data_IF_823166274988
#
_entry.id   IF_823166274988
#
_cell.length_a   1.000
_cell.length_b   1.000
_cell.length_c   1.000
_cell.angle_alpha   90.00
_cell.angle_beta   90.00
_cell.angle_gamma   90.00
#
_symmetry.space_group_name_H-M   'P 1'
#
loop_
_entity.id
_entity.type
_entity.pdbx_description
1 polymer ?
#
# COMPACT_ATOMS: atom_id res chain seq x y z
N UNK A 1 -20.25 14.07 23.56
CA UNK A 1 -21.33 13.31 24.26
C UNK A 1 -21.09 11.89 23.76
N UNK A 2 -20.78 10.61 24.68
CA UNK A 2 -20.20 9.32 24.01
C UNK A 2 -21.78 8.75 24.42
N UNK A 3 -21.62 7.68 23.48
CA UNK A 3 -23.14 6.60 23.60
C UNK A 3 -22.56 5.74 24.48
N UNK A 4 -23.42 5.79 25.58
CA UNK A 4 -23.70 4.89 26.98
C UNK A 4 -24.51 3.52 26.59
N UNK A 5 -24.56 2.13 26.42
CA UNK A 5 -25.71 1.48 26.24
C UNK A 5 -25.43 0.66 27.66
N UNK A 6 -26.48 -0.16 27.88
CA UNK A 6 -26.53 -1.01 29.11
C UNK A 6 -27.39 -2.33 28.47
N UNK A 7 -26.69 -3.35 28.69
CA UNK A 7 -27.00 -5.01 28.44
C UNK A 7 -28.32 -5.54 28.85
N UNK A 8 -29.08 -4.82 30.08
CA UNK A 8 -30.38 -5.18 30.78
C UNK A 8 -31.37 -4.12 30.53
N UNK A 9 -31.10 -3.30 29.44
CA UNK A 9 -32.20 -2.56 28.92
C UNK A 9 -33.04 -3.53 27.71
N UNK A 10 -34.17 -3.62 27.65
CA UNK A 10 -34.97 -4.63 26.67
C UNK A 10 -34.78 -4.00 24.92
N UNK A 11 -33.88 -2.51 24.70
CA UNK A 11 -33.91 -1.80 23.92
C UNK A 11 -32.12 -1.86 23.67
N UNK A 12 -31.36 -2.94 24.36
CA UNK A 12 -30.52 -2.70 24.05
C UNK A 12 -29.29 -3.50 22.77
N UNK A 13 -30.19 -4.81 22.37
CA UNK A 13 -30.28 -4.93 20.99
C UNK A 13 -30.37 -4.15 19.92
N UNK A 14 -31.52 -3.25 20.02
CA UNK A 14 -31.46 -3.19 19.06
C UNK A 14 -30.46 -1.26 18.55
N UNK A 15 -30.42 -0.84 20.01
CA UNK A 15 -29.43 0.27 20.51
C UNK A 15 -27.60 0.00 19.47
N UNK A 16 -27.13 -1.30 20.07
CA UNK A 16 -25.96 -2.14 19.75
C UNK A 16 -26.38 -2.27 18.32
N UNK A 17 -27.41 -2.55 17.82
CA UNK A 17 -27.34 -2.78 15.97
C UNK A 17 -27.49 -1.49 15.54
N UNK A 18 -27.84 -0.03 16.06
CA UNK A 18 -27.58 0.90 15.36
C UNK A 18 -26.59 1.93 15.98
N UNK A 19 -26.12 1.51 16.66
CA UNK A 19 -24.42 1.53 16.64
C UNK A 19 -23.37 0.80 15.92
N UNK A 20 -23.39 -0.68 15.78
CA UNK A 20 -23.20 -0.84 14.84
C UNK A 20 -23.28 -0.99 13.24
N UNK A 21 -23.98 0.09 12.83
CA UNK A 21 -25.00 0.28 11.78
C UNK A 21 -23.67 1.15 10.81
N UNK A 22 -22.75 0.73 10.23
CA UNK A 22 -22.11 1.60 9.55
C UNK A 22 -22.70 1.69 8.36
N UNK A 23 -23.36 2.48 7.96
CA UNK A 23 -23.43 3.05 6.44
C UNK A 23 -22.32 2.91 6.06
N UNK A 24 -21.56 1.90 5.29
CA UNK A 24 -20.47 2.58 4.20
C UNK A 24 -21.14 3.00 3.25
N UNK A 25 -20.33 4.50 3.68
CA UNK A 25 -21.28 5.33 2.19
C UNK A 25 -20.69 4.73 0.57
N UNK A 26 -22.15 4.29 0.24
CA UNK A 26 -21.98 3.91 -1.25
C UNK A 26 -22.02 5.33 -1.98
N UNK A 27 -21.65 6.16 -2.06
CA UNK A 27 -22.02 7.21 -2.83
C UNK A 27 -21.93 6.91 -4.04
N UNK A 28 -22.95 6.78 -5.25
CA UNK A 28 -23.31 6.63 -6.67
C UNK A 28 -22.11 7.71 -7.48
N UNK A 29 -22.22 8.63 -6.84
CA UNK A 29 -21.33 9.63 -7.89
C UNK A 29 -19.75 9.63 -7.47
N UNK A 30 -19.54 9.13 -6.60
CA UNK A 30 -17.72 8.64 -6.16
C UNK A 30 -17.26 7.27 -7.19
N UNK A 31 -18.58 6.46 -6.66
CA UNK A 31 -18.59 4.92 -8.24
C UNK A 31 -18.24 5.70 -9.19
N UNK A 32 -19.61 6.47 -9.84
CA UNK A 32 -18.96 6.81 -11.33
C UNK A 32 -18.14 7.55 -11.45
N UNK A 33 -17.53 8.18 -10.81
CA UNK A 33 -16.29 9.13 -11.09
C UNK A 33 -15.01 8.20 -10.99
N UNK A 34 -15.05 7.09 -10.16
CA UNK A 34 -14.08 6.32 -10.13
C UNK A 34 -13.92 5.23 -11.33
N UNK A 35 -15.19 5.23 -11.48
CA UNK A 35 -15.27 4.51 -13.19
C UNK A 35 -14.60 5.04 -14.45
N UNK A 36 -15.12 6.15 -14.46
CA UNK A 36 -14.72 6.88 -15.78
C UNK A 36 -12.91 7.07 -15.29
N UNK A 37 -12.58 7.06 -14.26
CA UNK A 37 -11.03 7.70 -13.61
C UNK A 37 -10.20 6.26 -14.39
N UNK A 38 -11.01 5.21 -14.14
CA UNK A 38 -10.55 3.70 -14.76
C UNK A 38 -10.64 3.39 -16.20
N UNK A 39 -11.57 3.80 -17.07
CA UNK A 39 -12.04 4.01 -18.12
C UNK A 39 -10.61 4.81 -18.91
N UNK A 40 -10.56 5.74 -18.46
CA UNK A 40 -9.45 6.73 -18.56
C UNK A 40 -8.36 6.69 -18.82
N UNK A 41 -7.85 5.84 -17.96
CA UNK A 41 -6.39 5.21 -17.45
C UNK A 41 -6.11 4.10 -18.37
N UNK A 42 -7.16 3.34 -18.52
CA UNK A 42 -7.15 2.20 -19.48
C UNK A 42 -6.66 2.45 -21.07
N UNK A 43 -7.79 3.56 -21.52
CA UNK A 43 -7.78 3.81 -22.82
C UNK A 43 -6.58 4.82 -23.22
N UNK A 44 -5.79 5.97 -22.50
CA UNK A 44 -5.39 6.73 -22.86
C UNK A 44 -3.60 6.90 -21.95
N UNK A 45 -3.64 5.72 -21.03
CA UNK A 45 -2.47 5.26 -20.14
C UNK A 45 -1.68 6.73 -19.76
N UNK A 46 -0.36 6.69 -19.73
CA UNK A 46 0.40 7.80 -19.01
C UNK A 46 -0.38 9.06 -19.15
N UNK A 47 -0.66 9.55 -20.44
CA UNK A 47 -1.28 10.94 -20.63
C UNK A 47 -2.74 10.89 -19.58
N UNK A 48 -3.68 10.26 -19.33
CA UNK A 48 -4.72 10.70 -18.18
C UNK A 48 -3.80 10.24 -17.31
N UNK A 49 -2.69 9.23 -16.72
CA UNK A 49 -2.00 9.40 -15.47
C UNK A 49 -1.69 11.07 -15.37
N UNK A 50 -0.67 11.57 -16.32
CA UNK A 50 -0.50 13.26 -16.25
C UNK A 50 -1.32 14.27 -15.72
N UNK A 51 -2.38 13.97 -16.50
CA UNK A 51 -3.70 14.49 -16.53
C UNK A 51 -4.46 14.78 -14.71
N UNK A 52 -4.67 13.86 -14.19
CA UNK A 52 -5.21 13.12 -12.88
C UNK A 52 -4.27 13.31 -11.89
N UNK A 53 -2.72 13.69 -11.99
CA UNK A 53 -1.85 14.57 -11.12
C UNK A 53 -1.78 15.59 -11.09
N UNK A 54 -2.06 16.38 -11.79
CA UNK A 54 -1.99 17.37 -12.13
C UNK A 54 -3.32 17.85 -11.53
N UNK A 55 -4.59 17.36 -12.15
CA UNK A 55 -6.14 17.92 -11.45
C UNK A 55 -6.15 17.48 -9.81
N UNK A 56 -5.19 16.30 -9.18
CA UNK A 56 -6.01 16.05 -8.15
C UNK A 56 -4.93 16.37 -7.00
N UNK A 57 -3.52 16.18 -7.40
CA UNK A 57 -2.07 16.43 -6.58
C UNK A 57 -1.58 17.80 -6.78
N UNK A 58 -1.98 18.56 -8.18
CA UNK A 58 -1.15 19.83 -8.15
C UNK A 58 0.09 19.57 -8.67
N UNK A 59 0.53 18.39 -8.98
CA UNK A 59 1.84 18.49 -9.48
C UNK A 59 1.60 18.15 -11.37
N UNK A 60 2.60 19.29 -11.82
CA UNK A 60 2.99 19.14 -12.97
C UNK A 60 3.98 18.76 -14.03
N UNK A 61 3.97 17.54 -14.16
CA UNK A 61 5.14 16.68 -14.71
C UNK A 61 4.67 16.63 -16.18
N UNK A 62 6.28 16.74 -17.08
CA UNK A 62 5.68 16.68 -18.23
C UNK A 62 6.02 15.35 -18.58
N UNK A 63 6.45 14.16 -18.34
CA UNK A 63 6.81 12.83 -18.07
C UNK A 63 6.90 11.94 -17.22
N UNK A 64 6.07 10.64 -17.22
CA UNK A 64 5.78 9.68 -16.02
C UNK A 64 7.25 9.38 -15.41
N UNK A 65 8.69 9.90 -15.69
CA UNK A 65 10.02 9.62 -15.00
C UNK A 65 9.73 10.56 -14.13
N UNK A 66 9.55 11.85 -14.23
CA UNK A 66 9.63 12.85 -13.72
C UNK A 66 8.39 12.56 -12.38
N UNK A 67 7.10 11.89 -12.43
CA UNK A 67 6.52 11.46 -11.09
C UNK A 67 7.42 10.19 -10.60
N UNK A 68 8.73 9.48 -10.46
CA UNK A 68 9.17 8.48 -10.26
C UNK A 68 10.71 9.17 -8.84
N UNK A 69 10.12 8.55 -7.63
CA UNK A 69 11.45 8.52 -6.85
C UNK A 69 12.61 8.13 -6.86
N UNK A 70 13.55 8.26 -7.37
CA UNK A 70 15.06 7.96 -7.07
C UNK A 70 15.30 6.78 -5.93
N UNK A 71 15.85 5.94 -5.81
CA UNK A 71 15.96 4.81 -4.87
C UNK A 71 17.21 5.45 -4.15
N UNK A 72 18.04 6.69 -4.36
CA UNK A 72 18.96 7.07 -3.99
C UNK A 72 18.31 8.39 -3.12
N UNK A 73 17.43 8.58 -3.32
CA UNK A 73 16.47 9.67 -2.56
C UNK A 73 15.95 8.86 -1.77
N UNK A 74 15.27 7.71 -1.51
CA UNK A 74 15.04 7.11 -0.45
C UNK A 74 15.94 6.61 0.56
N UNK A 75 16.92 6.63 0.28
CA UNK A 75 18.12 6.37 0.69
C UNK A 75 18.62 7.25 1.36
N UNK A 76 19.08 8.70 0.84
CA UNK A 76 19.20 9.78 1.75
C UNK A 76 18.08 10.34 2.44
N UNK A 77 17.05 9.78 2.52
CA UNK A 77 15.92 10.32 3.32
C UNK A 77 16.36 9.82 4.70
N UNK A 78 16.96 8.15 4.81
CA UNK A 78 16.81 7.13 5.30
C UNK A 78 18.14 7.54 6.66
N UNK A 79 19.32 8.07 5.40
CA UNK A 79 20.76 8.26 5.93
C UNK A 79 20.69 9.78 6.70
N UNK A 80 19.44 10.92 6.01
CA UNK A 80 19.35 12.05 6.92
C UNK A 80 18.30 12.45 8.35
N UNK A 81 17.84 11.07 8.38
CA UNK A 81 16.97 10.87 9.62
C UNK A 81 17.75 11.43 10.42
N UNK A 82 17.35 12.08 12.28
CA UNK A 82 17.71 11.73 13.11
C UNK A 82 17.93 10.61 13.97
N UNK A 83 19.42 10.53 14.48
CA UNK A 83 19.59 8.97 14.59
C UNK A 83 18.60 7.98 15.48
N UNK A 84 17.51 8.22 16.59
CA UNK A 84 16.72 8.19 17.11
C UNK A 84 15.30 7.86 16.40
N UNK A 85 15.16 8.23 14.87
CA UNK A 85 14.21 7.56 14.32
C UNK A 85 14.46 6.33 13.17
N UNK A 86 15.92 6.74 12.83
CA UNK A 86 16.67 5.49 12.02
C UNK A 86 16.36 4.22 13.11
N UNK A 87 16.58 4.48 14.02
CA UNK A 87 17.01 3.39 15.52
C UNK A 87 15.54 2.51 15.15
N UNK A 88 14.58 3.64 15.50
CA UNK A 88 12.84 3.04 15.53
C UNK A 88 12.89 2.71 14.56
N UNK A 89 12.72 3.27 13.69
CA UNK A 89 12.42 2.35 12.17
C UNK A 89 13.24 1.01 12.09
N UNK A 90 14.56 0.72 12.29
CA UNK A 90 15.24 -0.21 12.01
C UNK A 90 14.85 -1.29 12.57
N UNK A 91 14.39 -1.18 14.24
CA UNK A 91 13.49 -2.00 15.24
C UNK A 91 12.63 -2.48 15.16
N UNK A 92 11.58 -1.36 14.27
CA UNK A 92 10.28 -2.07 13.70
C UNK A 92 10.80 -2.64 12.57
N UNK A 93 11.40 -2.67 11.64
CA UNK A 93 11.33 -3.16 10.49
C UNK A 93 11.84 -4.73 10.56
N UNK A 94 12.92 -4.48 11.48
CA UNK A 94 13.35 -6.36 11.99
C UNK A 94 12.31 -7.03 12.52
N UNK A 95 11.80 -6.66 13.45
CA UNK A 95 10.79 -7.29 14.35
C UNK A 95 9.40 -7.57 13.33
N UNK A 96 9.53 -6.16 12.57
CA UNK A 96 8.00 -7.21 11.59
C UNK A 96 8.18 -8.52 10.63
N UNK A 97 9.91 -7.98 10.31
CA UNK A 97 10.78 -8.89 9.27
C UNK A 97 10.71 -10.79 9.74
N UNK A 98 11.28 -10.54 11.54
CA UNK A 98 11.20 -11.39 11.66
C UNK A 98 9.82 -12.64 12.20
N UNK A 99 8.80 -11.80 12.33
CA UNK A 99 8.00 -12.52 12.59
C UNK A 99 7.09 -12.96 11.62
N UNK A 100 7.01 -12.28 10.29
CA UNK A 100 6.75 -12.24 9.03
C UNK A 100 7.59 -14.01 8.23
N UNK A 101 9.02 -13.80 8.76
CA UNK A 101 9.90 -14.97 8.68
C UNK A 101 9.05 -16.04 8.94
N UNK A 102 8.95 -16.52 10.50
CA UNK A 102 8.30 -17.34 10.74
C UNK A 102 6.43 -17.94 10.14
N UNK A 103 5.99 -17.08 9.38
CA UNK A 103 4.94 -17.18 8.77
C UNK A 103 4.94 -18.13 7.62
N UNK A 104 6.07 -17.52 7.12
CA UNK A 104 6.43 -18.15 5.24
C UNK A 104 6.07 -19.65 5.09
N UNK A 105 5.61 -19.90 4.12
CA UNK A 105 5.38 -21.74 4.27
C UNK A 105 6.24 -21.72 3.08
N UNK A 106 6.71 -23.03 3.36
CA UNK A 106 7.86 -24.12 2.33
C UNK A 106 6.91 -24.40 1.30
N UNK A 107 7.80 -25.16 0.15
CA UNK A 107 6.97 -25.77 -1.05
C UNK A 107 7.35 -27.43 -0.06
N UNK A 108 6.59 -28.03 -0.13
CA UNK A 108 6.92 -29.32 0.16
C UNK A 108 6.17 -30.59 -0.65
N UNK A 109 6.50 -32.17 -0.56
CA UNK A 109 6.70 -32.78 -1.53
C UNK A 109 6.58 -34.46 -0.68
N UNK A 110 5.47 -35.54 -0.96
CA UNK A 110 5.76 -36.49 -0.04
C UNK A 110 5.63 -37.75 -1.77
N UNK A 111 5.80 -38.79 -0.46
CA UNK A 111 5.35 -39.92 -1.69
C UNK A 111 4.60 -40.85 -0.76
N UNK A 112 3.72 -41.68 -1.62
CA UNK A 112 2.31 -42.69 -0.93
C UNK A 112 3.19 -43.98 -0.92
N UNK A 113 2.85 -45.30 -0.04
CA UNK A 113 2.95 -46.32 -0.53
C UNK A 113 2.93 -46.64 -2.07
N UNK A 114 1.92 -46.29 -2.71
CA UNK A 114 2.03 -46.93 -4.05
C UNK A 114 2.89 -45.98 -5.09
N UNK A 115 3.89 -45.65 -5.02
CA UNK A 115 4.66 -44.81 -5.39
C UNK A 115 4.32 -42.95 -5.72
N UNK A 116 2.76 -43.11 -5.70
CA UNK A 116 2.37 -41.45 -6.05
C UNK A 116 2.93 -40.35 -5.24
N UNK A 117 3.22 -39.39 -6.17
CA UNK A 117 4.19 -37.81 -5.61
C UNK A 117 2.95 -37.02 -5.51
N UNK A 118 2.70 -36.38 -4.32
CA UNK A 118 2.08 -35.79 -3.98
C UNK A 118 3.24 -34.41 -3.27
N UNK A 119 1.63 -33.12 -3.38
CA UNK A 119 3.05 -31.82 -2.47
C UNK A 119 1.92 -30.57 -2.93
N UNK A 120 2.56 -29.36 -2.36
CA UNK A 120 1.82 -28.36 -2.32
C UNK A 120 3.33 -27.31 -2.96
N UNK A 121 3.08 -26.65 -4.16
CA UNK A 121 4.70 -25.55 -4.70
C UNK A 121 3.34 -24.14 -4.13
N UNK A 122 4.60 -23.41 -3.51
CA UNK A 122 4.23 -22.45 -2.82
C UNK A 122 5.22 -20.96 -3.54
N UNK A 123 5.18 -20.47 -4.29
CA UNK A 123 5.31 -19.25 -4.69
C UNK A 123 5.08 -17.80 -4.52
N UNK A 124 5.80 -16.62 -4.43
CA UNK A 124 5.67 -15.61 -4.45
C UNK A 124 4.50 -14.45 -5.41
N UNK A 125 3.81 -13.87 -5.46
CA UNK A 125 3.00 -13.17 -6.57
C UNK A 125 4.53 -12.43 -7.33
N UNK A 126 4.65 -12.34 -8.73
CA UNK A 126 5.32 -11.38 -9.49
C UNK A 126 5.87 -10.14 -9.08
N UNK A 127 4.85 -9.60 -9.03
CA UNK A 127 4.55 -7.84 -8.94
C UNK A 127 3.48 -8.05 -8.11
N UNK A 128 3.90 -6.65 -6.79
CA UNK A 128 2.94 -5.95 -5.82
C UNK A 128 2.83 -4.67 -5.58
N UNK A 129 1.77 -4.05 -6.37
CA UNK A 129 1.52 -2.83 -5.94
C UNK A 129 0.93 -2.75 -4.24
N UNK A 130 1.99 -1.42 -3.79
CA UNK A 130 1.73 -1.06 -2.54
C UNK A 130 1.13 0.55 -2.24
N UNK A 131 0.06 0.94 -1.96
CA UNK A 131 -0.51 2.41 -1.67
C UNK A 131 -0.82 2.70 -0.60
N UNK A 132 0.49 3.99 -0.52
CA UNK A 132 0.41 4.53 0.36
C UNK A 132 -0.45 5.94 0.68
N UNK A 133 -1.38 5.87 1.72
CA UNK A 133 -2.02 7.53 1.67
C UNK A 133 -0.87 8.77 2.17
N UNK A 134 -0.88 10.24 0.89
CA UNK A 134 -0.21 11.81 0.98
C UNK A 134 -0.61 11.83 2.05
N UNK A 135 0.23 12.78 2.46
CA UNK A 135 -0.09 14.40 3.35
C UNK A 135 0.22 13.70 4.92
N UNK A 136 -0.71 14.41 4.99
CA UNK A 136 -0.71 14.19 7.14
C UNK A 136 -0.89 13.05 7.29
N UNK A 137 -1.30 12.02 6.70
CA UNK A 137 -1.57 10.53 6.92
C UNK A 137 -1.01 9.64 6.88
N UNK A 138 0.28 10.33 6.37
CA UNK A 138 1.91 9.08 5.78
C UNK A 138 2.10 8.66 6.80
N UNK A 139 2.08 7.33 6.82
CA UNK A 139 2.40 6.77 8.46
C UNK A 139 3.75 5.83 7.74
N UNK A 140 4.88 5.65 8.07
CA UNK A 140 5.91 5.10 7.66
C UNK A 140 5.49 3.60 8.37
N UNK A 141 4.98 2.87 9.26
CA UNK A 141 4.37 2.03 10.05
C UNK A 141 3.69 1.28 8.80
N UNK A 142 2.48 2.28 8.30
CA UNK A 142 1.86 1.39 7.08
C UNK A 142 2.92 1.11 5.83
N UNK A 143 3.87 1.63 5.80
CA UNK A 143 4.97 1.16 4.54
C UNK A 143 5.94 -0.21 5.48
N UNK A 144 6.22 0.04 6.34
CA UNK A 144 7.00 -1.52 6.57
C UNK A 144 6.06 -2.50 6.84
N UNK A 145 4.80 -2.52 7.57
CA UNK A 145 3.62 -3.66 7.86
C UNK A 145 3.13 -4.23 6.22
N UNK A 146 3.19 -3.17 5.33
CA UNK A 146 3.06 -3.73 4.22
C UNK A 146 3.99 -4.44 2.50
N UNK A 147 5.02 -3.93 3.07
CA UNK A 147 6.27 -4.02 2.09
C UNK A 147 7.14 -5.24 2.29
N UNK A 148 7.62 -5.13 3.66
CA UNK A 148 7.92 -6.41 4.55
C UNK A 148 7.46 -7.47 4.53
N UNK A 149 5.89 -7.84 4.29
CA UNK A 149 5.68 -8.81 4.53
C UNK A 149 5.89 -9.60 2.91
N UNK A 150 5.80 -8.81 2.06
CA UNK A 150 5.72 -8.59 0.31
C UNK A 150 7.01 -9.13 0.70
N UNK A 151 8.87 -9.04 0.88
CA UNK A 151 9.44 -9.20 0.66
C UNK A 151 10.10 -10.08 1.25
N UNK A 152 9.30 -10.79 2.27
CA UNK A 152 9.58 -11.87 3.19
C UNK A 152 8.98 -12.85 2.26
N UNK A 153 7.75 -12.96 1.64
CA UNK A 153 7.29 -13.65 0.95
C UNK A 153 8.48 -13.88 -0.33
N UNK A 154 8.92 -13.37 -0.69
CA UNK A 154 9.94 -13.07 -1.89
C UNK A 154 9.25 -12.36 -3.60
N UNK A 155 8.53 -11.72 -3.00
CA UNK A 155 8.11 -10.54 -4.53
C UNK A 155 9.07 -9.99 -5.01
N UNK A 156 9.39 -10.24 -6.25
CA UNK A 156 10.59 -9.79 -6.97
C UNK A 156 10.07 -8.20 -6.81
N UNK A 157 9.39 -7.67 -7.48
CA UNK A 157 9.12 -6.41 -8.16
C UNK A 157 7.76 -5.62 -6.88
N UNK A 158 8.59 -4.50 -5.66
CA UNK A 158 7.06 -4.31 -5.01
C UNK A 158 7.68 -2.61 -5.28
N UNK A 159 6.29 -2.50 -5.85
CA UNK A 159 5.85 -1.02 -6.02
C UNK A 159 5.41 -0.40 -5.37
N UNK A 160 5.63 0.69 -5.03
CA UNK A 160 4.75 2.11 -4.50
C UNK A 160 4.66 3.23 -4.94
N UNK A 161 3.23 3.38 -4.30
CA UNK A 161 2.39 4.55 -4.85
C UNK A 161 2.31 5.53 -3.84
N UNK A 162 2.58 6.68 -3.86
CA UNK A 162 2.10 7.55 -2.50
C UNK A 162 1.85 9.12 -3.44
N UNK A 163 0.90 9.64 -3.43
CA UNK A 163 0.62 11.04 -4.14
C UNK A 163 1.60 11.98 -2.85
N UNK A 164 1.83 12.54 -3.49
CA UNK A 164 2.41 14.61 -2.93
C UNK A 164 2.17 15.46 -3.57
N UNK A 165 0.70 15.93 -2.82
CA UNK A 165 0.02 16.97 -3.07
C UNK A 165 1.23 17.89 -2.94
N UNK A 166 1.06 18.89 -4.36
CA UNK A 166 1.98 19.98 -4.15
C UNK A 166 3.18 19.99 -4.34
N UNK A 167 4.40 18.19 -4.55
CA UNK A 167 5.29 18.18 -4.99
C UNK A 167 6.00 17.95 -3.16
N UNK A 168 5.04 17.55 -2.15
CA UNK A 168 5.71 17.57 -0.72
C UNK A 168 5.85 15.93 -0.48
N UNK A 169 7.13 15.81 -0.15
CA UNK A 169 7.27 14.25 0.12
C UNK A 169 7.60 14.45 1.66
N UNK A 170 6.98 13.13 1.88
CA UNK A 170 7.24 12.42 3.67
C UNK A 170 8.88 11.78 3.82
N UNK A 171 9.75 12.53 4.76
CA UNK A 171 11.10 11.65 4.73
C UNK A 171 10.89 10.46 5.66
N UNK A 172 10.26 10.28 6.30
CA UNK A 172 10.09 8.88 7.14
C UNK A 172 9.71 8.22 6.07
N UNK A 173 8.91 8.61 5.62
CA UNK A 173 7.61 7.20 4.71
C UNK A 173 8.91 6.96 3.22
N UNK A 174 9.51 7.55 2.92
CA UNK A 174 10.72 7.36 1.87
C UNK A 174 11.72 6.73 2.43
N UNK A 175 12.04 6.67 4.25
CA UNK A 175 13.17 6.01 4.53
C UNK A 175 12.50 4.56 4.50
N UNK A 176 10.97 4.77 5.17
CA UNK A 176 10.29 3.38 5.28
C UNK A 176 10.47 2.36 3.98
N UNK A 177 10.42 3.09 3.06
CA UNK A 177 10.14 2.52 1.57
C UNK A 177 12.35 2.02 1.30
N UNK A 178 13.05 2.44 1.91
CA UNK A 178 14.25 2.02 1.62
C UNK A 178 14.69 1.05 2.49
N UNK A 179 14.20 0.95 3.53
CA UNK A 179 14.64 0.06 4.52
C UNK A 179 14.23 -1.32 4.09
N UNK A 180 12.28 -1.40 3.91
CA UNK A 180 11.41 -2.39 3.48
C UNK A 180 12.08 -2.82 2.63
N UNK A 181 12.78 -2.47 1.21
CA UNK A 181 13.11 -2.78 -0.20
C UNK A 181 11.87 -2.91 -0.89
N UNK A 182 11.44 -1.63 -0.55
CA UNK A 182 10.72 -1.16 -1.94
C UNK A 182 11.66 -1.11 -3.31
N UNK A 183 11.29 -1.28 -4.16
CA UNK A 183 12.33 -1.40 -5.87
C UNK A 183 11.80 -0.39 -6.71
N UNK A 184 10.56 0.72 -6.96
CA UNK A 184 10.00 1.91 -7.41
C UNK A 184 9.26 2.11 -6.70
N UNK A 185 9.26 3.78 -6.41
CA UNK A 185 8.56 4.39 -5.85
C UNK A 185 7.64 5.93 -7.11
N UNK A 186 6.16 5.45 -7.01
CA UNK A 186 5.68 6.75 -7.80
C UNK A 186 5.01 7.80 -7.00
N UNK A 187 5.32 8.99 -7.22
CA UNK A 187 4.26 10.49 -6.56
C UNK A 187 2.74 10.47 -7.16
N UNK A 188 1.93 9.64 -7.09
CA UNK A 188 0.79 9.33 -7.76
C UNK A 188 -0.26 9.19 -6.54
N UNK A 189 -1.27 8.77 -6.83
CA UNK A 189 -2.17 8.36 -5.80
C UNK A 189 -4.07 8.38 -6.35
N UNK A 190 -4.59 8.17 -5.25
CA UNK A 190 -6.51 8.21 -5.85
C UNK A 190 -6.70 6.98 -7.16
N UNK A 191 -7.91 6.96 -7.19
CA UNK A 191 -8.02 6.03 -8.24
C UNK A 191 -7.48 5.76 -9.85
N UNK A 192 -6.47 6.72 -10.13
CA UNK A 192 -5.47 6.84 -10.98
C UNK A 192 -4.41 6.05 -11.23
N UNK A 193 -4.08 5.95 -10.04
CA UNK A 193 -2.87 5.09 -9.09
C UNK A 193 -3.06 3.43 -9.04
N UNK A 194 -4.52 3.28 -8.42
CA UNK A 194 -5.12 2.42 -8.24
C UNK A 194 -5.09 1.61 -9.92
N UNK A 195 -5.81 2.16 -10.87
CA UNK A 195 -5.72 1.67 -12.65
C UNK A 195 -4.08 1.41 -12.68
N UNK A 196 -3.50 2.40 -12.60
CA UNK A 196 -2.39 2.64 -13.03
C UNK A 196 -1.26 1.00 -12.61
N UNK A 197 -1.56 0.40 -11.65
CA UNK A 197 -0.75 -0.44 -11.41
C UNK A 197 -2.11 -1.67 -11.78
N UNK A 198 -3.24 -1.30 -11.46
CA UNK A 198 -4.06 -2.86 -12.13
C UNK A 198 -3.96 -3.54 -13.40
N UNK A 199 -3.77 -2.34 -14.49
CA UNK A 199 -3.63 -2.20 -15.96
C UNK A 199 -2.45 -2.35 -16.66
N UNK A 200 -1.30 -1.26 -15.87
CA UNK A 200 -0.35 -1.02 -16.60
C UNK A 200 -0.54 0.21 -17.41
N UNK A 201 0.35 0.63 -17.63
CA UNK A 201 0.61 1.95 -18.56
C UNK A 201 1.42 2.23 -19.55
#
# INVERSE_FOLDING_TARGET
>A
MINKLDSSQPDFQSQLQSLLSWEGVSDKSVESLVNEIITNIRNNGDSALLDYSVKFDNISASAIDELVIDLNETKSAFEGLPEKEKDALQVAAERVRDYHKKQQQDTWTYEEEDGTILGQKVTPINRVGLYVPGGKAAYPSSVLMNAIPAKVAGVNELIMVVPTPSGVTNQLVLAAAYISGVDKVFTIGGAQAIAALAYGT
#
